data_IF_546748566170
#
_entry.id   IF_546748566170
#
_cell.length_a   1.000
_cell.length_b   1.000
_cell.length_c   1.000
_cell.angle_alpha   90.00
_cell.angle_beta   90.00
_cell.angle_gamma   90.00
#
_symmetry.space_group_name_H-M   'P 1'
#
loop_
_entity.id
_entity.type
_entity.pdbx_description
1 polymer ?
#
# COMPACT_ATOMS: atom_id res chain seq x y z
N UNK A 1 -9.68 16.20 -7.22
CA UNK A 1 -9.57 15.94 -6.01
C UNK A 1 -11.00 14.77 -5.93
N UNK A 2 -10.99 13.40 -6.23
CA UNK A 2 -12.23 12.45 -5.77
C UNK A 2 -13.17 12.67 -4.94
N UNK A 3 -14.13 13.36 -4.29
CA UNK A 3 -14.23 13.33 -2.61
C UNK A 3 -15.22 11.80 -2.80
N UNK A 4 -14.30 11.21 -2.02
CA UNK A 4 -14.34 9.60 -1.73
C UNK A 4 -15.57 9.85 -0.46
N UNK A 5 -16.37 8.96 -0.27
CA UNK A 5 -17.01 9.44 1.28
C UNK A 5 -16.24 8.80 2.24
N UNK A 6 -16.64 9.50 3.27
CA UNK A 6 -16.28 8.92 4.54
C UNK A 6 -17.03 7.40 4.81
N UNK A 7 -16.06 6.20 4.92
CA UNK A 7 -16.51 5.10 5.59
C UNK A 7 -16.38 5.25 7.18
N UNK A 8 -17.06 4.00 7.44
CA UNK A 8 -17.36 4.25 9.19
C UNK A 8 -17.56 2.88 9.62
N UNK A 9 -16.26 2.53 10.34
CA UNK A 9 -16.22 0.96 11.00
C UNK A 9 -17.76 0.54 11.63
N UNK A 10 -17.82 -1.00 11.26
CA UNK A 10 -19.05 -1.64 11.93
C UNK A 10 -19.08 -2.24 12.57
N UNK A 11 -17.83 -2.59 13.34
CA UNK A 11 -17.51 -3.54 14.34
C UNK A 11 -17.58 -4.79 14.36
N UNK A 12 -17.54 -5.16 12.90
CA UNK A 12 -17.05 -6.59 12.08
C UNK A 12 -16.00 -6.24 11.45
N UNK A 13 -15.32 -7.28 11.38
CA UNK A 13 -14.16 -7.15 10.08
C UNK A 13 -14.28 -7.05 8.88
N UNK A 14 -13.87 -6.39 8.10
CA UNK A 14 -14.46 -6.10 6.45
C UNK A 14 -13.75 -7.26 5.92
N UNK A 15 -12.86 -7.64 6.51
CA UNK A 15 -12.45 -9.03 5.25
C UNK A 15 -13.62 -10.10 5.03
N UNK A 16 -14.40 -9.66 5.55
CA UNK A 16 -15.93 -10.93 5.63
C UNK A 16 -15.83 -12.44 6.24
N UNK A 17 -14.62 -12.18 7.36
CA UNK A 17 -14.14 -13.42 8.04
C UNK A 17 -15.76 -13.44 9.66
N UNK A 18 -16.39 -12.45 9.85
CA UNK A 18 -17.17 -12.21 11.06
C UNK A 18 -16.41 -12.18 12.20
N UNK A 19 -15.25 -11.64 12.25
CA UNK A 19 -14.66 -11.50 13.91
C UNK A 19 -15.14 -10.08 14.42
N UNK A 20 -15.43 -9.61 14.88
CA UNK A 20 -15.61 -8.22 15.70
C UNK A 20 -14.23 -7.60 16.22
N UNK A 21 -14.27 -6.79 16.13
CA UNK A 21 -13.24 -5.83 15.84
C UNK A 21 -13.12 -4.38 16.92
N UNK A 22 -12.65 -3.92 17.36
CA UNK A 22 -12.10 -2.99 18.58
C UNK A 22 -13.08 -1.79 17.88
N UNK A 23 -13.54 -0.81 18.49
CA UNK A 23 -14.08 0.46 18.03
C UNK A 23 -13.17 1.51 17.20
N UNK A 24 -13.63 2.06 15.85
CA UNK A 24 -12.44 3.06 15.13
C UNK A 24 -12.13 1.76 14.10
N UNK A 25 -11.87 0.35 13.96
CA UNK A 25 -10.82 -0.18 13.06
C UNK A 25 -12.12 -0.90 12.33
N UNK A 26 -11.26 -1.02 10.90
CA UNK A 26 -12.16 -1.81 10.27
C UNK A 26 -11.94 -3.41 9.84
N UNK A 27 -10.36 -3.87 10.18
CA UNK A 27 -9.98 -4.76 9.86
C UNK A 27 -9.99 -5.89 11.73
N UNK A 28 -9.39 -6.91 11.65
CA UNK A 28 -8.63 -7.69 12.63
C UNK A 28 -7.01 -7.13 12.52
N UNK A 29 -6.36 -8.15 13.38
CA UNK A 29 -5.32 -7.56 12.90
C UNK A 29 -4.73 -8.27 12.12
N UNK A 30 -4.23 -8.03 10.76
CA UNK A 30 -3.61 -8.55 9.82
C UNK A 30 -4.27 -8.72 8.65
N UNK A 31 -6.02 -8.72 8.87
CA UNK A 31 -6.71 -9.04 7.73
C UNK A 31 -7.03 -7.39 6.61
N UNK A 32 -6.47 -6.89 6.72
CA UNK A 32 -6.22 -5.64 5.50
C UNK A 32 -5.45 -6.37 4.58
N UNK A 33 -4.64 -7.18 4.89
CA UNK A 33 -4.19 -7.69 3.62
C UNK A 33 -4.53 -9.29 3.59
N UNK A 34 -5.02 -9.51 3.76
CA UNK A 34 -6.02 -10.81 3.34
C UNK A 34 -7.30 -10.25 2.41
N UNK A 35 -7.66 -9.57 2.97
CA UNK A 35 -9.18 -8.63 2.16
C UNK A 35 -8.20 -7.52 0.61
N UNK A 36 -7.08 -7.15 0.87
CA UNK A 36 -6.46 -6.66 -0.23
C UNK A 36 -5.91 -8.17 -1.08
N UNK A 37 -5.35 -9.27 -0.39
CA UNK A 37 -4.78 -10.18 -1.43
C UNK A 37 -6.55 -10.91 -2.17
N UNK A 38 -7.43 -11.02 -1.18
CA UNK A 38 -8.96 -11.64 -1.78
C UNK A 38 -9.21 -10.71 -2.97
N UNK A 39 -9.10 -9.60 -2.87
CA UNK A 39 -9.78 -8.10 -3.46
C UNK A 39 -9.37 -8.56 -5.09
N UNK A 40 -7.67 -8.62 -4.96
CA UNK A 40 -6.53 -8.94 -5.73
C UNK A 40 -6.85 -10.11 -7.12
N UNK A 41 -7.24 -11.10 -6.52
CA UNK A 41 -8.15 -12.54 -6.80
C UNK A 41 -8.67 -12.54 -7.05
N UNK A 42 -10.31 -12.21 -7.01
CA UNK A 42 -11.28 -11.57 -7.55
C UNK A 42 -11.75 -10.65 -8.94
N UNK A 43 -10.89 -9.61 -9.10
CA UNK A 43 -10.71 -8.59 -9.70
C UNK A 43 -9.63 -8.86 -10.92
N UNK A 44 -8.37 -9.11 -10.70
CA UNK A 44 -7.60 -9.13 -11.07
C UNK A 44 -7.04 -10.99 -11.34
N UNK A 45 -7.61 -11.56 -11.01
CA UNK A 45 -7.05 -13.49 -10.94
C UNK A 45 -6.22 -13.70 -10.19
N UNK A 46 -5.77 -12.47 -9.29
CA UNK A 46 -4.44 -12.98 -8.48
C UNK A 46 -3.30 -12.35 -9.32
N UNK A 47 -2.81 -11.95 -10.42
CA UNK A 47 -2.08 -11.32 -10.58
C UNK A 47 -1.66 -9.83 -10.59
N UNK A 48 -0.66 -9.54 -9.69
CA UNK A 48 -0.20 -7.81 -9.21
C UNK A 48 0.18 -7.53 -11.02
N UNK A 49 0.37 -8.05 -11.92
CA UNK A 49 1.19 -7.20 -12.82
C UNK A 49 -0.39 -6.41 -13.34
N UNK A 50 -1.13 -7.54 -13.60
CA UNK A 50 -2.29 -7.31 -14.12
C UNK A 50 -3.16 -6.34 -13.38
N UNK A 51 -3.83 -6.05 -12.10
CA UNK A 51 -3.80 -4.97 -11.49
C UNK A 51 -3.28 -3.92 -11.68
N UNK A 52 -1.34 -3.84 -11.53
CA UNK A 52 -1.06 -2.56 -12.18
C UNK A 52 -1.25 -2.07 -13.25
N UNK A 53 -1.28 -3.14 -14.13
CA UNK A 53 -1.58 -2.91 -15.64
C UNK A 53 -2.66 -2.27 -16.03
N UNK A 54 -4.17 -2.88 -15.03
CA UNK A 54 -5.13 -2.20 -15.24
C UNK A 54 -5.63 -0.91 -14.72
N UNK A 55 -4.65 -0.47 -14.06
CA UNK A 55 -4.90 0.77 -13.07
C UNK A 55 -3.76 1.49 -14.02
N UNK A 56 -3.05 1.53 -15.01
CA UNK A 56 -2.08 2.47 -15.77
C UNK A 56 -1.05 2.54 -15.37
N UNK A 57 -0.34 1.20 -14.82
CA UNK A 57 1.28 1.32 -14.59
C UNK A 57 1.75 0.17 -14.79
N UNK A 58 3.27 -0.43 -15.26
CA UNK A 58 3.94 -0.77 -15.76
C UNK A 58 5.68 -0.26 -15.86
N UNK A 59 6.21 -0.79 -16.52
CA UNK A 59 8.04 -0.82 -16.75
C UNK A 59 7.81 0.66 -17.19
N UNK A 60 7.25 1.14 -17.70
CA UNK A 60 6.96 2.67 -18.36
C UNK A 60 5.92 4.05 -17.65
N UNK A 61 5.30 3.53 -16.34
CA UNK A 61 4.71 3.95 -15.24
C UNK A 61 4.71 3.76 -14.03
N UNK A 62 5.61 4.20 -13.52
CA UNK A 62 6.41 3.66 -12.21
C UNK A 62 4.96 3.85 -11.23
N UNK A 63 4.55 2.80 -10.36
CA UNK A 63 3.78 2.49 -9.14
C UNK A 63 4.44 3.96 -7.97
N UNK A 64 6.14 3.27 -7.84
CA UNK A 64 6.03 4.04 -6.61
C UNK A 64 6.70 5.25 -6.98
N UNK A 65 6.82 5.40 -8.44
CA UNK A 65 7.39 6.78 -8.52
C UNK A 65 6.13 7.74 -8.30
N UNK A 66 4.91 7.06 -9.07
CA UNK A 66 3.70 8.20 -8.82
C UNK A 66 3.53 8.37 -7.41
N UNK A 67 3.69 7.15 -6.36
CA UNK A 67 3.68 7.49 -5.02
C UNK A 67 4.49 8.04 -3.89
N UNK A 68 5.39 8.67 -5.30
CA UNK A 68 6.76 9.54 -4.51
C UNK A 68 5.85 11.41 -4.17
N UNK A 69 5.36 11.02 -5.58
CA UNK A 69 4.96 12.55 -6.09
C UNK A 69 3.86 13.40 -5.72
N UNK A 70 2.68 11.75 -5.54
CA UNK A 70 1.38 12.60 -5.19
C UNK A 70 0.35 11.86 -3.80
N UNK A 71 1.29 10.87 -3.23
CA UNK A 71 0.88 9.85 -1.95
C UNK A 71 1.95 10.23 -0.55
N UNK A 72 2.80 11.19 -0.90
CA UNK A 72 3.75 11.38 0.48
C UNK A 72 4.55 10.43 0.63
N UNK A 73 5.10 9.40 -0.29
CA UNK A 73 6.33 8.50 -0.62
C UNK A 73 7.11 9.44 -0.36
N UNK A 74 8.41 8.94 -0.06
CA UNK A 74 9.78 9.41 0.23
C UNK A 74 10.84 8.43 -0.46
N UNK A 75 11.42 9.04 -1.32
CA UNK A 75 13.07 8.80 -1.56
C UNK A 75 14.29 8.33 -0.57
N UNK A 76 14.75 7.47 -0.36
CA UNK A 76 16.05 7.45 0.54
C UNK A 76 17.10 8.56 -0.20
N UNK A 77 17.72 9.61 0.79
CA UNK A 77 18.88 10.52 -0.15
C UNK A 77 20.12 9.32 -0.45
N UNK A 78 20.27 8.59 0.00
CA UNK A 78 21.58 7.50 0.31
C UNK A 78 21.26 6.42 -0.69
N UNK A 79 20.35 5.92 -1.08
CA UNK A 79 20.02 4.67 -1.62
C UNK A 79 19.08 4.88 -2.85
N UNK A 80 18.66 3.91 -3.28
CA UNK A 80 17.35 4.00 -4.43
C UNK A 80 15.91 3.15 -3.77
N UNK A 81 15.90 3.57 -2.27
CA UNK A 81 14.64 2.87 -1.34
C UNK A 81 13.59 3.40 -1.55
N UNK A 82 12.51 3.48 -1.72
CA UNK A 82 11.44 4.09 -2.03
C UNK A 82 10.58 3.66 -0.64
N UNK A 83 9.80 4.45 -0.31
CA UNK A 83 8.57 3.80 0.78
C UNK A 83 7.76 4.67 1.66
N UNK A 84 7.00 4.80 2.50
CA UNK A 84 6.24 5.76 3.46
C UNK A 84 7.35 6.20 4.48
N UNK A 85 7.18 7.81 4.89
CA UNK A 85 8.00 8.17 5.49
C UNK A 85 8.53 7.41 6.70
N UNK A 86 7.87 7.05 7.41
CA UNK A 86 8.31 5.94 8.94
C UNK A 86 9.28 4.76 7.79
N UNK A 87 8.81 4.65 6.68
CA UNK A 87 9.78 3.08 6.38
C UNK A 87 11.47 3.69 6.07
N UNK A 88 11.02 4.89 5.34
CA UNK A 88 12.67 5.43 4.93
C UNK A 88 13.39 6.06 6.29
N UNK A 89 12.80 6.34 7.37
CA UNK A 89 13.59 6.36 8.58
C UNK A 89 13.99 5.35 9.05
N UNK A 90 13.35 4.75 8.91
CA UNK A 90 13.71 2.94 9.95
C UNK A 90 14.97 2.80 8.56
N UNK A 91 14.99 2.58 7.50
CA UNK A 91 15.83 2.48 6.53
C UNK A 91 17.14 3.47 6.67
N UNK A 92 16.85 4.36 6.51
CA UNK A 92 17.85 5.31 6.99
C UNK A 92 18.73 5.12 7.80
N UNK A 93 18.86 4.82 9.31
CA UNK A 93 19.35 4.36 10.48
C UNK A 93 19.93 3.08 9.98
N UNK A 94 20.00 2.49 9.37
CA UNK A 94 20.34 1.01 8.86
C UNK A 94 21.09 1.20 7.43
N UNK A 95 20.91 1.91 6.92
CA UNK A 95 21.52 2.26 5.40
C UNK A 95 23.01 2.33 4.95
N UNK A 96 23.67 1.50 4.64
CA UNK A 96 25.15 1.35 4.63
C UNK A 96 25.27 1.42 3.12
N UNK A 97 24.46 1.36 1.99
CA UNK A 97 24.47 2.04 0.73
C UNK A 97 24.48 3.64 0.27
N UNK A 98 25.92 3.70 -0.41
CA UNK A 98 25.43 5.05 -1.10
C UNK A 98 24.96 4.83 -2.96
N UNK A 99 24.39 5.81 -3.26
CA UNK A 99 24.27 5.45 -4.48
C UNK A 99 25.22 5.33 -5.73
N UNK A 100 25.02 4.16 -6.10
CA UNK A 100 26.13 4.06 -7.46
C UNK A 100 26.06 4.79 -8.67
N UNK A 101 26.82 5.95 -9.03
CA UNK A 101 27.11 7.47 -10.07
C UNK A 101 26.56 6.54 -11.19
#
# INVERSE_FOLDING_TARGET
MTNLPRLIPTGTCWCGCGTEIGLGSFFARGHDKVAEAAFIAVKHGGSIPQMLHANGFGPSHSVTAKAVEEAGWQKCPRCDYVGAPASVRNHEKKCTATKGN
#
